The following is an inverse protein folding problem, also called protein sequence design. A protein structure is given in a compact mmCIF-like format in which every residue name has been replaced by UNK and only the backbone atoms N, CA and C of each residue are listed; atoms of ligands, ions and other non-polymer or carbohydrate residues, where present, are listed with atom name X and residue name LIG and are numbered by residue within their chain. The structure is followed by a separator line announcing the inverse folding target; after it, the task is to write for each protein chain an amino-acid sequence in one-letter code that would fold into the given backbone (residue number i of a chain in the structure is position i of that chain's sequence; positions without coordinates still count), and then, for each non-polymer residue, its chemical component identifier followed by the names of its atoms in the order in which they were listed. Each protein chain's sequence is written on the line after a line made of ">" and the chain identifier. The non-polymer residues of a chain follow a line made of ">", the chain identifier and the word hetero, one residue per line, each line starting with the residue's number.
data_IF_506661382462
#
_entry.id   IF_506661382462
#
_cell.length_a   1.000
_cell.length_b   1.000
_cell.length_c   1.000
_cell.angle_alpha   90.00
_cell.angle_beta   90.00
_cell.angle_gamma   90.00
#
_symmetry.space_group_name_H-M   'P 1'
#
loop_
_entity.id
_entity.type
_entity.pdbx_description
1 polymer ?
#
# COMPACT_ATOMS: atom_id res chain seq x y z
N UNK A 1 -3.94 32.07 5.59
CA UNK A 1 -3.01 31.44 4.80
C UNK A 1 -2.40 30.16 5.29
N UNK A 2 -2.66 29.05 5.50
CA UNK A 2 -1.94 27.91 5.61
C UNK A 2 -0.45 27.49 4.90
N UNK A 3 0.76 27.79 5.82
CA UNK A 3 1.72 27.24 5.18
C UNK A 3 1.71 25.94 4.73
N UNK A 4 2.49 25.84 3.17
CA UNK A 4 2.48 24.79 2.48
C UNK A 4 4.47 24.08 3.87
N UNK A 5 3.92 23.07 3.96
CA UNK A 5 4.99 22.36 4.85
C UNK A 5 6.11 22.01 3.65
N UNK A 6 7.38 22.67 3.83
CA UNK A 6 8.17 22.26 3.14
C UNK A 6 8.58 20.61 3.57
N UNK A 7 9.09 20.12 2.14
CA UNK A 7 9.10 18.36 1.78
C UNK A 7 10.55 18.07 1.72
N UNK A 8 11.17 17.70 2.17
CA UNK A 8 12.68 16.81 2.01
C UNK A 8 12.91 15.55 1.98
N UNK A 9 13.61 15.31 0.80
CA UNK A 9 13.81 14.20 0.37
C UNK A 9 14.35 12.43 1.71
N UNK A 10 14.39 11.54 1.17
CA UNK A 10 14.90 10.58 2.53
C UNK A 10 16.45 10.94 2.41
N UNK A 11 16.78 10.57 0.81
CA UNK A 11 18.06 10.87 1.00
C UNK A 11 18.94 12.23 1.49
N UNK A 12 18.24 13.44 1.85
CA UNK A 12 18.86 14.61 2.39
C UNK A 12 18.37 14.74 3.77
N UNK A 13 17.49 14.23 4.28
CA UNK A 13 17.73 13.83 5.65
C UNK A 13 18.40 12.50 6.26
N UNK A 14 18.73 11.28 5.75
CA UNK A 14 19.66 10.64 5.98
C UNK A 14 21.06 11.32 5.82
N UNK A 15 21.83 11.92 4.58
CA UNK A 15 23.11 12.44 4.64
C UNK A 15 23.03 13.70 5.72
N UNK A 16 22.04 14.47 6.11
CA UNK A 16 22.09 15.32 7.50
C UNK A 16 22.34 14.75 8.58
N UNK A 17 20.99 13.37 9.01
CA UNK A 17 21.49 12.37 10.29
C UNK A 17 22.60 12.24 10.04
N UNK A 18 23.54 11.54 9.16
CA UNK A 18 24.81 10.87 8.78
C UNK A 18 25.50 11.57 9.46
N UNK A 19 25.88 12.69 9.11
CA UNK A 19 26.66 13.82 9.27
C UNK A 19 26.65 14.17 10.63
N UNK A 20 25.46 14.40 11.13
CA UNK A 20 25.20 14.63 12.71
C UNK A 20 26.18 12.93 13.54
N UNK A 21 25.67 11.78 13.37
CA UNK A 21 25.78 10.66 13.69
C UNK A 21 27.76 10.91 13.80
N UNK A 22 28.29 11.11 12.64
CA UNK A 22 29.82 10.95 12.29
C UNK A 22 30.20 12.12 13.84
N UNK A 23 29.85 13.03 13.97
CA UNK A 23 30.43 14.32 14.95
C UNK A 23 30.96 14.98 14.75
N UNK A 24 31.29 15.36 13.52
CA UNK A 24 32.01 16.06 12.77
C UNK A 24 31.88 17.58 13.46
N UNK A 25 30.49 18.18 12.64
CA UNK A 25 29.61 19.21 13.25
C UNK A 25 28.51 19.17 14.48
N UNK A 26 28.48 19.86 14.92
CA UNK A 26 27.11 19.96 16.20
C UNK A 26 25.78 20.32 15.13
N UNK A 27 24.92 19.41 15.45
CA UNK A 27 23.70 19.85 15.38
C UNK A 27 23.09 21.48 14.72
N UNK A 28 23.64 22.47 15.67
CA UNK A 28 22.64 23.94 15.47
C UNK A 28 23.61 24.24 14.30
N UNK A 29 24.72 23.78 14.35
CA UNK A 29 25.50 24.14 12.96
C UNK A 29 25.11 23.58 11.75
N UNK A 30 24.77 22.44 11.40
CA UNK A 30 24.66 21.39 10.53
C UNK A 30 22.77 21.97 10.29
N UNK A 31 22.04 22.33 11.49
CA UNK A 31 20.39 23.05 11.37
C UNK A 31 20.55 24.10 9.88
N UNK A 32 21.82 25.11 11.00
CA UNK A 32 22.01 26.37 10.12
C UNK A 32 22.55 26.48 8.74
N UNK A 33 23.53 25.67 8.57
CA UNK A 33 23.70 25.73 7.30
C UNK A 33 23.02 25.28 5.90
N UNK A 34 22.39 24.41 6.82
CA UNK A 34 21.27 23.43 5.97
C UNK A 34 19.65 24.18 5.84
N UNK A 35 19.56 25.64 6.87
CA UNK A 35 18.56 26.29 6.85
C UNK A 35 17.02 25.33 7.30
N UNK A 36 17.37 24.62 8.06
CA UNK A 36 16.52 23.95 8.90
C UNK A 36 16.76 23.63 10.07
N UNK A 37 15.30 23.78 10.88
CA UNK A 37 14.76 23.98 12.34
C UNK A 37 16.30 22.74 12.91
N UNK A 38 16.79 23.47 14.28
CA UNK A 38 17.17 22.37 15.25
C UNK A 38 16.27 20.99 15.67
N UNK A 39 15.07 20.92 15.90
CA UNK A 39 14.30 20.23 16.24
C UNK A 39 13.99 19.24 15.31
N UNK A 40 14.01 19.64 14.02
CA UNK A 40 13.44 18.99 12.80
C UNK A 40 14.40 17.45 12.57
N UNK A 41 15.98 18.43 12.42
CA UNK A 41 16.85 17.31 12.65
C UNK A 41 17.20 16.47 13.89
N UNK A 42 17.01 16.78 15.06
CA UNK A 42 16.39 15.63 16.29
C UNK A 42 16.04 14.98 16.38
N UNK A 43 14.35 15.34 15.56
CA UNK A 43 13.13 13.99 15.16
C UNK A 43 14.00 13.36 13.87
N UNK A 44 14.57 13.43 13.18
CA UNK A 44 14.97 12.66 11.97
C UNK A 44 16.24 11.78 12.34
N UNK A 45 16.79 12.40 13.17
CA UNK A 45 17.90 11.47 14.13
C UNK A 45 17.41 10.08 14.72
N UNK A 46 16.34 10.79 15.66
CA UNK A 46 15.33 9.27 15.85
C UNK A 46 14.36 8.31 15.06
N UNK A 47 13.73 9.66 14.17
CA UNK A 47 13.37 8.12 13.56
C UNK A 47 14.13 7.04 12.33
N UNK A 48 15.30 8.03 12.05
CA UNK A 48 16.50 7.00 11.83
C UNK A 48 17.08 5.74 12.34
N UNK A 49 17.32 6.02 13.83
CA UNK A 49 17.39 5.56 14.96
C UNK A 49 16.55 4.03 15.25
N UNK A 50 15.58 4.49 15.39
CA UNK A 50 14.13 3.58 15.41
C UNK A 50 14.39 2.74 14.36
N UNK A 51 14.45 3.60 13.24
CA UNK A 51 14.02 2.45 12.01
C UNK A 51 15.40 1.90 11.56
N UNK A 52 16.41 2.38 11.40
CA UNK A 52 17.58 1.63 11.70
C UNK A 52 18.08 -0.19 11.76
N UNK A 53 17.57 -0.62 12.73
CA UNK A 53 17.28 -1.90 12.97
C UNK A 53 16.41 -2.95 12.06
N UNK A 54 15.64 -2.69 11.62
CA UNK A 54 15.06 -3.38 10.65
C UNK A 54 15.48 -3.06 9.20
N UNK A 55 16.66 -2.03 9.06
CA UNK A 55 17.69 -2.46 7.89
C UNK A 55 18.59 -3.96 7.62
N UNK A 56 18.60 -4.70 8.96
CA UNK A 56 19.61 -5.89 8.93
C UNK A 56 18.60 -6.52 9.60
N UNK A 57 17.45 -6.76 9.52
CA UNK A 57 16.52 -7.76 9.60
C UNK A 57 16.40 -8.41 8.45
N UNK A 58 17.72 -9.23 8.25
CA UNK A 58 17.32 -10.24 6.81
C UNK A 58 15.65 -10.86 6.70
N UNK A 59 15.25 -10.95 7.89
CA UNK A 59 13.67 -11.60 7.73
C UNK A 59 12.98 -10.75 7.03
N UNK A 60 12.99 -9.55 7.08
CA UNK A 60 12.21 -8.19 6.31
C UNK A 60 11.60 -9.07 4.69
N UNK A 61 12.66 -9.21 3.73
CA UNK A 61 12.59 -9.61 2.45
C UNK A 61 11.37 -10.74 2.40
N UNK A 62 12.04 -11.84 3.39
CA UNK A 62 11.05 -12.82 3.51
C UNK A 62 9.57 -12.92 4.05
N UNK A 63 9.16 -12.12 4.83
CA UNK A 63 7.88 -11.74 5.12
C UNK A 63 7.25 -11.14 4.27
N UNK A 64 7.73 -10.35 3.45
CA UNK A 64 7.42 -9.63 2.21
C UNK A 64 6.87 -10.69 1.24
N UNK A 65 7.54 -11.88 1.07
CA UNK A 65 7.10 -12.92 0.00
C UNK A 65 6.24 -13.75 0.30
N UNK A 66 6.01 -13.75 1.83
CA UNK A 66 5.08 -14.58 2.27
C UNK A 66 3.89 -13.78 2.15
N UNK A 67 3.83 -12.33 2.60
CA UNK A 67 2.66 -11.66 2.56
C UNK A 67 1.83 -11.53 0.93
N UNK A 68 3.01 -11.51 0.20
CA UNK A 68 2.86 -11.24 -1.30
C UNK A 68 2.16 -12.76 -1.81
N UNK A 69 2.88 -13.76 -1.13
CA UNK A 69 2.14 -15.53 -1.85
C UNK A 69 1.23 -15.42 -1.18
N UNK A 70 0.76 -14.97 0.35
CA UNK A 70 -0.61 -15.45 0.61
C UNK A 70 -2.13 -14.32 -0.09
N UNK A 71 -1.47 -13.33 -0.21
CA UNK A 71 -2.70 -12.26 -1.20
C UNK A 71 -2.55 -13.05 -2.62
N UNK A 72 -1.71 -13.38 -2.63
CA UNK A 72 -1.90 -14.39 -4.47
C UNK A 72 -2.60 -15.71 -4.11
N UNK A 73 -2.52 -15.96 -3.00
CA UNK A 73 -3.45 -17.21 -2.81
C UNK A 73 -5.04 -17.18 -2.40
N UNK A 74 -5.43 -16.27 -1.97
CA UNK A 74 -6.77 -15.68 -1.98
C UNK A 74 -7.32 -15.51 -3.17
N UNK A 75 -6.55 -14.55 -3.74
CA UNK A 75 -6.90 -13.83 -5.37
C UNK A 75 -7.08 -15.01 -6.05
N UNK A 76 -6.47 -16.23 -5.43
CA UNK A 76 -6.55 -17.41 -6.61
C UNK A 76 -7.83 -18.26 -6.36
N UNK A 77 -8.07 -18.21 -5.13
CA UNK A 77 -9.19 -18.92 -4.54
C UNK A 77 -10.64 -17.73 -5.00
N UNK A 78 -10.55 -16.49 -4.89
CA UNK A 78 -11.77 -15.93 -5.22
C UNK A 78 -11.87 -16.13 -6.81
N UNK A 79 -10.95 -15.83 -7.69
CA UNK A 79 -10.59 -15.90 -9.31
C UNK A 79 -11.57 -17.46 -9.36
N UNK A 80 -10.96 -18.57 -8.92
CA UNK A 80 -11.73 -20.25 -8.86
C UNK A 80 -13.37 -19.60 -8.73
N UNK A 81 -13.50 -19.27 -7.47
CA UNK A 81 -15.16 -18.86 -6.65
C UNK A 81 -15.77 -18.26 -7.71
N UNK A 82 -15.40 -17.12 -8.33
CA UNK A 82 -15.96 -16.33 -9.66
C UNK A 82 -16.04 -16.90 -11.06
N UNK A 83 -15.22 -18.24 -11.61
CA UNK A 83 -15.38 -18.77 -12.43
C UNK A 83 -16.69 -19.64 -12.34
N UNK A 84 -16.17 -20.65 -11.32
CA UNK A 84 -17.83 -21.76 -10.93
C UNK A 84 -18.96 -20.90 -11.03
N UNK A 85 -18.75 -19.63 -10.65
CA UNK A 85 -20.28 -18.71 -10.41
C UNK A 85 -20.46 -18.21 -11.34
N UNK A 86 -19.44 -18.10 -12.75
CA UNK A 86 -20.20 -17.72 -14.03
C UNK A 86 -20.49 -18.56 -14.54
N UNK A 87 -20.13 -19.73 -14.89
CA UNK A 87 -20.88 -20.77 -15.44
C UNK A 87 -21.83 -21.62 -14.77
N UNK A 88 -21.91 -21.00 -13.46
CA UNK A 88 -23.57 -21.69 -12.85
C UNK A 88 -24.38 -20.68 -13.34
N UNK A 89 -24.30 -19.37 -13.12
CA UNK A 89 -25.16 -18.41 -13.97
C UNK A 89 -25.25 -18.29 -15.51
N UNK A 90 -24.12 -18.63 -16.08
CA UNK A 90 -24.68 -18.61 -17.66
C UNK A 90 -25.49 -20.49 -18.32
N UNK A 91 -25.35 -21.44 -17.20
CA UNK A 91 -26.12 -22.30 -17.37
C UNK A 91 -27.63 -22.11 -17.09
N UNK A 92 -27.90 -21.41 -16.24
CA UNK A 92 -29.14 -20.98 -15.39
C UNK A 92 -29.69 -20.08 -16.59
N UNK A 93 -29.05 -18.69 -16.84
CA UNK A 93 -29.15 -18.28 -17.83
C UNK A 93 -29.77 -18.80 -19.16
N UNK A 94 -28.86 -19.83 -19.59
CA UNK A 94 -29.51 -20.48 -20.39
C UNK A 94 -30.86 -20.88 -20.59
N UNK A 95 -30.59 -21.91 -19.23
CA UNK A 95 -32.15 -22.71 -18.86
C UNK A 95 -33.09 -21.83 -18.77
N UNK A 96 -32.95 -20.79 -18.28
CA UNK A 96 -34.17 -19.89 -18.02
C UNK A 96 -34.99 -19.44 -19.48
N UNK A 97 -33.88 -19.19 -20.60
CA UNK A 97 -34.34 -18.69 -21.27
C UNK A 97 -34.79 -19.85 -22.40
N UNK A 98 -34.47 -20.95 -22.35
CA UNK A 98 -34.84 -22.50 -22.92
C UNK A 98 -36.57 -22.68 -22.20
N UNK A 99 -36.63 -22.41 -21.19
CA UNK A 99 -38.49 -22.70 -20.43
C UNK A 99 -39.09 -21.70 -20.69
N UNK A 100 -38.70 -20.40 -20.24
CA UNK A 100 -39.31 -19.23 -19.75
C UNK A 100 -39.27 -17.88 -20.83
N UNK A 101 -38.61 -18.45 -22.22
CA UNK A 101 -38.10 -17.82 -23.59
C UNK A 101 -37.15 -16.75 -23.32
N UNK A 102 -37.12 -15.75 -24.23
CA UNK A 102 -35.98 -15.04 -24.37
C UNK A 102 -36.57 -13.57 -23.77
N UNK A 103 -37.51 -13.45 -23.22
CA UNK A 103 -37.65 -12.35 -22.25
C UNK A 103 -37.46 -12.26 -21.01
N UNK A 104 -37.19 -13.48 -20.55
CA UNK A 104 -37.07 -13.72 -18.87
C UNK A 104 -36.13 -13.09 -18.13
N UNK A 105 -35.00 -12.36 -18.54
CA UNK A 105 -34.40 -11.49 -17.71
C UNK A 105 -35.27 -10.19 -17.30
N UNK A 106 -36.00 -9.63 -18.06
CA UNK A 106 -37.08 -8.44 -18.06
C UNK A 106 -37.94 -8.97 -16.81
N UNK A 107 -38.82 -10.15 -17.04
CA UNK A 107 -39.91 -10.36 -16.30
C UNK A 107 -39.51 -10.49 -14.89
N UNK A 108 -38.06 -11.62 -14.96
CA UNK A 108 -38.36 -12.37 -13.75
C UNK A 108 -36.72 -11.73 -12.91
N UNK A 109 -36.03 -10.90 -13.45
CA UNK A 109 -34.56 -10.44 -13.52
C UNK A 109 -34.72 -9.01 -12.64
N UNK A 110 -34.76 -8.22 -11.84
CA UNK A 110 -34.71 -7.31 -11.77
C UNK A 110 -33.27 -6.85 -11.60
N UNK A 111 -32.50 -5.77 -11.82
CA UNK A 111 -31.13 -5.87 -11.29
C UNK A 111 -30.87 -5.34 -10.15
N UNK A 112 -30.20 -6.25 -9.44
CA UNK A 112 -30.01 -5.54 -8.11
C UNK A 112 -28.98 -4.30 -7.41
N UNK A 113 -28.61 -3.67 -8.65
CA UNK A 113 -27.54 -2.71 -9.16
C UNK A 113 -27.69 -1.30 -9.77
N UNK A 114 -28.93 -1.66 -10.11
CA UNK A 114 -29.33 0.38 -11.14
C UNK A 114 -29.90 1.03 -10.39
N UNK A 115 -29.34 1.91 -9.39
CA UNK A 115 -29.87 3.00 -9.09
C UNK A 115 -28.90 3.74 -9.59
#
# INVERSE_FOLDING_TARGET
>A
MSRTRRNFSAKFKSELVIELLKGEKDLNTIATENNIQPNLLRNWKKEFLDKASVVFDDTREDNLKEKLALERKEKAEYAKKVGQLTMQVDWLKKKSEETLGPDYESKFSPKPFED
#
